data_IF_698920482407
#
_entry.id   IF_698920482407
#
_cell.length_a   1.000
_cell.length_b   1.000
_cell.length_c   1.000
_cell.angle_alpha   90.00
_cell.angle_beta   90.00
_cell.angle_gamma   90.00
#
_symmetry.space_group_name_H-M   'P 1'
#
loop_
_entity.id
_entity.type
_entity.pdbx_description
1 polymer ?
#
# COMPACT_ATOMS: atom_id res chain seq x y z
N UNK A 1 39.86 -0.52 3.31
CA UNK A 1 38.67 0.80 2.95
C UNK A 1 37.11 0.30 3.03
N UNK A 2 36.63 -0.74 1.29
CA UNK A 2 35.22 -1.48 1.27
C UNK A 2 35.05 -2.46 2.67
N UNK A 3 36.25 -2.88 3.15
CA UNK A 3 35.94 -4.22 4.20
C UNK A 3 36.25 -3.36 5.56
N UNK A 4 36.31 -2.32 6.30
CA UNK A 4 36.29 -1.63 7.56
C UNK A 4 35.37 -0.86 7.99
N UNK A 5 34.20 -0.59 6.46
CA UNK A 5 32.85 -0.19 7.17
C UNK A 5 31.66 -1.08 7.17
N UNK A 6 31.84 -2.31 6.75
CA UNK A 6 31.16 -3.51 7.48
C UNK A 6 31.20 -3.69 8.62
N UNK A 7 32.81 -3.63 9.48
CA UNK A 7 33.31 -4.11 11.30
C UNK A 7 32.69 -3.57 11.81
N UNK A 8 32.20 -1.90 11.65
CA UNK A 8 31.67 -1.20 12.88
C UNK A 8 30.59 -1.73 13.80
N UNK A 9 29.61 -2.45 13.23
CA UNK A 9 28.80 -2.50 13.56
C UNK A 9 28.32 -3.91 14.52
N UNK A 10 29.40 -4.29 14.28
CA UNK A 10 29.95 -6.38 14.68
C UNK A 10 30.64 -6.34 16.19
N UNK A 11 30.73 -5.38 16.70
CA UNK A 11 31.29 -5.65 17.94
C UNK A 11 30.61 -5.29 19.43
N UNK A 12 29.10 -5.68 19.39
CA UNK A 12 28.24 -5.55 21.13
C UNK A 12 27.85 -6.53 20.88
N UNK A 13 28.09 -7.71 20.84
CA UNK A 13 27.51 -8.90 21.25
C UNK A 13 27.59 -10.25 20.19
N UNK A 14 28.00 -11.84 21.03
CA UNK A 14 27.96 -12.86 20.44
C UNK A 14 26.56 -13.41 19.94
N UNK A 15 25.72 -12.84 20.75
CA UNK A 15 24.77 -13.21 20.50
C UNK A 15 23.49 -12.90 19.46
N UNK A 16 24.30 -11.60 18.63
CA UNK A 16 23.75 -11.25 17.56
C UNK A 16 23.72 -11.85 16.04
N UNK A 17 24.13 -12.67 16.39
CA UNK A 17 24.91 -13.67 14.99
C UNK A 17 23.64 -14.61 14.35
N UNK A 18 22.61 -14.40 14.47
CA UNK A 18 21.46 -15.41 14.37
C UNK A 18 20.45 -14.46 13.83
N UNK A 19 20.13 -13.45 13.65
CA UNK A 19 18.87 -12.42 13.57
C UNK A 19 19.00 -12.21 11.71
N UNK A 20 20.00 -12.02 10.94
CA UNK A 20 19.72 -12.04 9.74
C UNK A 20 20.29 -13.29 8.69
N UNK A 21 19.10 -13.50 7.91
CA UNK A 21 19.20 -14.69 7.00
C UNK A 21 20.01 -14.05 5.79
N UNK A 22 20.89 -15.23 5.83
CA UNK A 22 22.41 -14.77 5.31
C UNK A 22 22.67 -14.87 3.74
N UNK A 23 23.26 -13.74 3.19
CA UNK A 23 22.69 -13.29 1.84
C UNK A 23 22.79 -13.91 0.75
N UNK A 24 23.36 -15.32 0.83
CA UNK A 24 22.76 -16.33 0.10
C UNK A 24 21.69 -16.92 -0.17
N UNK A 25 20.84 -17.22 0.24
CA UNK A 25 19.49 -17.33 0.24
C UNK A 25 18.39 -16.32 -0.27
N UNK A 26 19.06 -15.17 0.15
CA UNK A 26 18.48 -14.01 -1.22
C UNK A 26 18.51 -13.85 -2.53
N UNK A 27 19.57 -14.70 -2.51
CA UNK A 27 19.92 -15.17 -4.68
C UNK A 27 19.13 -15.62 -4.86
N UNK A 28 18.55 -17.11 -3.92
CA UNK A 28 18.04 -18.15 -4.37
C UNK A 28 16.64 -18.13 -4.40
N UNK A 29 16.24 -17.22 -3.73
CA UNK A 29 14.77 -16.06 -3.82
C UNK A 29 14.45 -15.13 -4.88
N UNK A 30 15.90 -14.57 -5.21
CA UNK A 30 15.59 -13.89 -6.37
C UNK A 30 15.16 -14.73 -7.88
N UNK A 31 15.99 -15.65 -7.66
CA UNK A 31 15.78 -16.90 -9.15
C UNK A 31 14.46 -17.05 -9.31
N UNK A 32 14.12 -17.83 -8.09
CA UNK A 32 12.83 -18.72 -7.92
C UNK A 32 11.38 -17.53 -8.03
N UNK A 33 12.23 -16.08 -7.68
CA UNK A 33 10.63 -14.64 -7.72
C UNK A 33 10.72 -15.09 -9.65
N UNK A 34 11.67 -14.35 -10.25
CA UNK A 34 11.66 -14.84 -11.23
C UNK A 34 11.14 -15.75 -12.21
N UNK A 35 11.35 -16.59 -12.03
CA UNK A 35 10.79 -17.51 -12.35
C UNK A 35 9.26 -17.82 -12.68
N UNK A 36 9.05 -17.70 -11.40
CA UNK A 36 7.41 -17.20 -10.71
C UNK A 36 6.94 -16.57 -11.90
N UNK A 37 7.37 -15.27 -12.32
CA UNK A 37 7.02 -14.47 -12.97
C UNK A 37 6.80 -14.70 -14.42
N UNK A 38 7.83 -15.30 -14.70
CA UNK A 38 7.91 -16.15 -16.15
C UNK A 38 7.06 -16.92 -16.62
N UNK A 39 6.85 -17.82 -15.93
CA UNK A 39 5.70 -18.97 -15.87
C UNK A 39 4.55 -18.39 -15.73
N UNK A 40 3.77 -17.49 -15.19
CA UNK A 40 2.66 -16.80 -14.90
C UNK A 40 2.64 -15.77 -16.25
N UNK A 41 3.48 -15.12 -16.86
CA UNK A 41 3.16 -14.21 -17.71
C UNK A 41 2.90 -15.22 -19.56
N UNK A 42 3.15 -16.49 -19.60
CA UNK A 42 3.30 -17.60 -20.56
C UNK A 42 1.81 -18.33 -20.03
N UNK A 43 1.39 -18.61 -19.56
CA UNK A 43 0.25 -18.89 -18.57
C UNK A 43 -1.03 -18.47 -19.05
N UNK A 44 -0.72 -16.70 -18.18
CA UNK A 44 -1.70 -16.06 -18.40
C UNK A 44 -2.24 -14.89 -19.61
N UNK A 45 -3.34 -14.70 -19.89
CA UNK A 45 -3.51 -13.22 -20.61
C UNK A 45 -3.67 -12.08 -19.73
N UNK A 46 -4.01 -12.45 -18.73
CA UNK A 46 -4.17 -11.43 -17.32
C UNK A 46 -2.69 -10.23 -17.28
N UNK A 47 -2.09 -9.08 -17.66
CA UNK A 47 -0.84 -8.69 -17.66
C UNK A 47 -0.62 -9.12 -16.21
N UNK A 48 1.13 -9.02 -15.76
CA UNK A 48 1.57 -9.46 -14.53
C UNK A 48 2.39 -8.20 -14.03
N UNK A 49 2.04 -7.94 -13.07
CA UNK A 49 2.60 -6.77 -12.34
C UNK A 49 3.80 -7.42 -11.35
N UNK A 50 5.10 -7.00 -11.83
CA UNK A 50 6.60 -7.90 -10.66
C UNK A 50 6.27 -6.75 -9.75
N UNK A 51 6.73 -6.98 -8.75
CA UNK A 51 6.90 -6.51 -7.67
C UNK A 51 8.60 -5.78 -6.48
N UNK A 52 8.97 -5.25 -6.54
CA UNK A 52 10.21 -4.26 -6.35
C UNK A 52 10.33 -3.83 -5.21
N UNK A 53 10.87 -4.89 -4.46
CA UNK A 53 11.08 -4.30 -2.80
C UNK A 53 12.42 -4.50 -2.21
N UNK A 54 12.83 -3.36 -1.60
CA UNK A 54 14.70 -3.60 -1.11
C UNK A 54 14.80 -2.37 -0.44
N UNK A 55 16.26 -2.03 -0.39
CA UNK A 55 16.53 -0.87 0.27
C UNK A 55 17.85 -0.09 -0.09
N UNK A 56 18.43 -0.66 -1.13
CA UNK A 56 19.79 -0.01 -1.23
C UNK A 56 19.48 -0.27 -3.48
N UNK A 57 20.25 0.98 -3.75
CA UNK A 57 20.44 1.39 -4.85
C UNK A 57 21.28 0.86 -6.17
N UNK A 58 22.11 -0.13 -5.92
CA UNK A 58 22.83 -0.82 -6.38
C UNK A 58 22.10 -2.06 -7.02
N UNK A 59 21.70 -2.93 -6.45
CA UNK A 59 20.79 -4.21 -6.77
C UNK A 59 19.63 -3.72 -7.18
N UNK A 60 18.85 -2.36 -7.34
CA UNK A 60 17.68 -2.23 -7.56
C UNK A 60 17.37 -2.35 -9.25
N UNK A 61 17.89 -1.40 -9.57
CA UNK A 61 18.35 -1.22 -11.37
C UNK A 61 18.31 -2.75 -11.62
N UNK A 62 19.68 -3.44 -11.55
CA UNK A 62 19.31 -4.65 -12.68
C UNK A 62 18.10 -5.53 -12.44
N UNK A 63 17.64 -5.63 -10.97
CA UNK A 63 16.55 -6.56 -10.96
C UNK A 63 15.41 -5.77 -12.11
N UNK A 64 15.22 -4.85 -11.64
CA UNK A 64 14.05 -4.04 -12.46
C UNK A 64 13.95 -4.88 -13.92
N UNK A 65 15.38 -4.79 -14.32
CA UNK A 65 15.79 -4.92 -15.69
C UNK A 65 14.85 -6.61 -15.59
N UNK A 66 15.30 -7.50 -14.98
CA UNK A 66 15.38 -9.17 -14.71
C UNK A 66 13.84 -9.33 -14.95
N UNK A 67 13.06 -8.41 -14.18
CA UNK A 67 11.46 -8.25 -13.55
C UNK A 67 11.05 -8.35 -15.29
N UNK A 68 11.52 -7.07 -16.25
CA UNK A 68 10.70 -6.89 -17.09
C UNK A 68 11.25 -8.08 -18.37
N UNK A 69 12.37 -8.56 -18.04
CA UNK A 69 12.77 -9.69 -19.46
C UNK A 69 12.27 -11.16 -18.35
N UNK A 70 11.41 -11.28 -17.51
CA UNK A 70 11.18 -12.24 -17.04
C UNK A 70 9.10 -11.99 -17.18
N UNK A 71 9.23 -10.84 -18.18
CA UNK A 71 7.60 -10.85 -18.71
C UNK A 71 6.48 -9.65 -18.15
N UNK A 72 7.66 -9.58 -17.36
CA UNK A 72 6.26 -8.43 -16.04
C UNK A 72 5.97 -7.20 -17.16
N UNK A 73 4.58 -7.04 -17.46
CA UNK A 73 3.98 -5.84 -17.86
C UNK A 73 4.06 -4.85 -17.06
N UNK A 74 4.11 -4.49 -16.08
CA UNK A 74 4.46 -3.25 -15.35
C UNK A 74 5.09 -3.61 -13.94
N UNK A 75 5.83 -2.33 -13.29
CA UNK A 75 6.59 -2.89 -11.90
C UNK A 75 6.15 -1.76 -11.27
N UNK A 76 5.63 -2.42 -10.04
CA UNK A 76 5.29 -1.74 -8.78
C UNK A 76 6.46 -2.06 -7.86
N UNK A 77 7.01 -0.95 -7.68
CA UNK A 77 7.84 -0.44 -6.80
C UNK A 77 7.28 -0.07 -5.19
N UNK A 78 7.87 -0.94 -4.46
CA UNK A 78 7.62 -0.86 -2.77
C UNK A 78 8.90 0.06 -2.11
N UNK A 79 8.90 1.39 -2.26
CA UNK A 79 9.64 2.04 -1.30
C UNK A 79 10.10 1.82 0.13
N UNK A 80 10.64 0.80 0.67
CA UNK A 80 10.13 0.16 1.65
C UNK A 80 11.19 1.10 3.10
N UNK A 81 11.19 2.46 2.93
CA UNK A 81 11.93 3.25 3.81
C UNK A 81 11.31 4.06 4.71
N UNK A 82 12.22 3.69 6.31
CA UNK A 82 11.60 4.43 7.14
C UNK A 82 13.03 5.26 7.93
N UNK A 83 12.66 6.59 7.60
CA UNK A 83 13.70 7.65 8.36
C UNK A 83 13.58 7.38 9.66
N UNK A 84 14.70 6.73 10.05
CA UNK A 84 14.64 6.40 11.60
C UNK A 84 16.48 7.69 12.14
N UNK A 85 16.90 7.84 10.77
CA UNK A 85 18.07 8.91 11.37
C UNK A 85 17.13 10.32 11.54
N UNK A 86 17.58 11.48 13.39
CA UNK A 86 16.85 12.43 13.71
C UNK A 86 17.10 13.68 12.85
N UNK A 87 18.55 13.48 12.10
CA UNK A 87 18.93 14.52 11.35
C UNK A 87 18.70 14.66 10.16
N UNK A 88 17.78 13.61 9.76
CA UNK A 88 17.52 13.79 8.32
C UNK A 88 16.20 14.38 8.29
N UNK A 89 16.51 15.66 7.01
CA UNK A 89 15.21 16.29 6.49
C UNK A 89 14.28 15.96 5.83
N UNK A 90 13.00 15.70 5.84
CA UNK A 90 12.12 15.58 5.24
C UNK A 90 11.82 15.77 3.84
N UNK A 91 12.60 16.96 3.78
CA UNK A 91 13.07 17.25 1.56
C UNK A 91 13.99 15.95 1.08
N UNK A 92 15.04 15.81 2.12
CA UNK A 92 15.53 14.84 1.49
C UNK A 92 14.94 13.29 1.21
N UNK A 93 14.26 13.16 2.12
CA UNK A 93 13.37 11.86 2.27
C UNK A 93 12.53 12.06 1.08
N UNK A 94 11.71 13.06 0.78
CA UNK A 94 11.46 12.75 -0.80
C UNK A 94 12.26 13.01 -1.78
N UNK A 95 13.17 14.00 -2.17
CA UNK A 95 14.33 13.47 -2.99
C UNK A 95 14.85 12.28 -3.58
N UNK A 96 15.11 11.32 -2.63
CA UNK A 96 15.52 10.46 -2.71
C UNK A 96 14.19 8.88 -3.30
N UNK A 97 12.98 9.38 -3.26
CA UNK A 97 11.58 8.60 -3.46
C UNK A 97 11.91 9.45 -4.97
N UNK A 98 12.03 10.23 -5.26
CA UNK A 98 11.63 11.21 -6.47
C UNK A 98 13.54 10.71 -7.83
N UNK A 99 14.66 10.35 -7.31
CA UNK A 99 15.87 9.96 -7.40
C UNK A 99 15.46 8.02 -7.93
N UNK A 100 14.89 7.71 -7.30
CA UNK A 100 14.44 6.13 -7.52
C UNK A 100 13.20 5.93 -8.60
N UNK A 101 12.65 6.98 -8.59
CA UNK A 101 11.94 6.66 -9.61
C UNK A 101 12.50 7.02 -10.57
N UNK A 102 12.86 8.38 -10.87
CA UNK A 102 14.03 8.68 -11.99
C UNK A 102 14.79 7.63 -12.23
N UNK A 103 15.29 6.90 -11.89
CA UNK A 103 16.29 5.60 -12.14
C UNK A 103 15.66 4.72 -12.96
N UNK A 104 14.40 4.23 -12.11
CA UNK A 104 14.03 3.24 -12.91
C UNK A 104 12.86 3.47 -14.17
N UNK A 105 12.93 4.93 -14.16
CA UNK A 105 11.98 5.10 -15.45
C UNK A 105 12.74 4.80 -16.53
N UNK A 106 14.47 5.04 -15.78
CA UNK A 106 15.31 4.74 -16.87
C UNK A 106 16.03 3.47 -17.64
N UNK A 107 15.47 2.28 -16.65
CA UNK A 107 16.47 1.67 -16.60
C UNK A 107 15.10 0.48 -17.84
N UNK A 108 13.59 0.59 -17.10
CA UNK A 108 13.05 -0.26 -18.18
C UNK A 108 11.87 0.40 -18.92
N UNK A 109 11.31 -0.33 -19.90
CA UNK A 109 10.22 0.37 -20.42
C UNK A 109 9.11 0.12 -20.47
N UNK A 110 8.79 -0.48 -19.69
CA UNK A 110 7.27 -1.19 -19.15
C UNK A 110 6.51 0.22 -17.73
N UNK A 111 5.66 0.35 -17.50
CA UNK A 111 5.36 1.35 -16.61
C UNK A 111 5.50 0.64 -15.27
N UNK A 112 5.62 2.08 -14.72
CA UNK A 112 6.46 1.95 -13.18
C UNK A 112 5.75 2.59 -12.15
N UNK A 113 4.19 1.64 -11.48
CA UNK A 113 3.81 2.24 -10.33
C UNK A 113 4.50 2.15 -9.00
N UNK A 114 4.41 3.55 -8.04
CA UNK A 114 4.94 3.63 -6.59
C UNK A 114 3.76 3.13 -5.38
N UNK A 115 4.14 2.39 -4.93
CA UNK A 115 3.43 2.45 -3.62
C UNK A 115 4.35 3.01 -2.73
N UNK A 116 3.17 3.94 -1.83
CA UNK A 116 3.45 4.95 -1.19
C UNK A 116 3.11 4.65 0.39
N UNK A 117 3.89 5.37 1.23
CA UNK A 117 3.48 5.88 3.03
C UNK A 117 2.77 6.97 2.89
N UNK A 118 1.92 6.84 3.77
CA UNK A 118 0.89 7.73 3.86
C UNK A 118 1.53 9.36 4.71
N UNK A 119 2.83 9.63 4.91
CA UNK A 119 3.26 9.96 6.35
C UNK A 119 3.97 11.61 5.48
N UNK A 120 4.07 11.35 4.30
CA UNK A 120 4.38 12.79 3.81
C UNK A 120 3.69 13.97 4.33
N UNK A 121 4.70 15.14 4.66
CA UNK A 121 4.14 16.34 5.29
C UNK A 121 2.65 16.87 4.14
N UNK A 122 3.25 16.81 3.37
CA UNK A 122 2.47 17.26 1.86
C UNK A 122 2.35 15.91 0.83
N UNK A 123 1.04 15.28 1.39
CA UNK A 123 1.33 14.01 0.44
C UNK A 123 0.64 14.21 -1.13
N UNK A 124 -0.23 15.23 -0.65
CA UNK A 124 -0.73 15.64 -2.32
C UNK A 124 0.40 15.95 -3.22
N UNK A 125 1.38 17.35 -2.59
CA UNK A 125 2.83 17.41 -3.51
C UNK A 125 3.94 16.36 -3.95
N UNK A 126 3.60 15.67 -3.06
CA UNK A 126 4.38 14.25 -3.13
C UNK A 126 4.27 13.17 -4.40
N UNK A 127 2.97 13.18 -4.14
CA UNK A 127 1.84 12.35 -5.24
C UNK A 127 2.57 12.96 -6.50
N UNK A 128 1.97 14.99 -7.14
CA UNK A 128 2.01 14.88 -8.01
C UNK A 128 3.89 15.44 -8.41
N UNK A 129 5.09 15.57 -7.36
CA UNK A 129 6.17 15.61 -7.74
C UNK A 129 6.76 13.98 -8.07
N UNK A 130 6.35 12.59 -7.86
CA UNK A 130 6.37 11.62 -8.19
C UNK A 130 6.06 11.17 -9.57
N UNK A 131 4.49 11.43 -10.27
CA UNK A 131 4.21 11.87 -11.41
C UNK A 131 5.17 12.70 -12.27
N UNK A 132 5.50 13.76 -12.11
CA UNK A 132 6.57 14.65 -13.05
C UNK A 132 7.83 14.14 -13.08
N UNK A 133 8.05 13.25 -12.05
CA UNK A 133 9.39 12.55 -12.22
C UNK A 133 9.04 11.16 -13.23
N UNK A 134 7.57 10.73 -13.20
CA UNK A 134 8.08 9.87 -14.75
C UNK A 134 6.74 8.41 -14.27
N UNK A 135 6.42 8.41 -12.48
CA UNK A 135 5.53 7.63 -12.51
C UNK A 135 4.48 7.48 -12.69
N UNK A 136 4.01 6.09 -13.42
CA UNK A 136 3.17 5.96 -14.70
C UNK A 136 1.68 5.97 -13.53
N UNK A 137 1.60 5.22 -12.93
CA UNK A 137 0.82 5.04 -11.42
C UNK A 137 1.02 4.90 -9.94
N UNK A 138 0.27 5.68 -9.07
CA UNK A 138 0.67 5.43 -7.85
C UNK A 138 -0.09 4.39 -6.83
N UNK A 139 0.19 3.61 -5.80
CA UNK A 139 -0.44 2.79 -4.99
C UNK A 139 -0.70 3.09 -3.85
N UNK A 140 -2.02 3.46 -3.03
CA UNK A 140 -2.56 4.07 -1.90
C UNK A 140 -2.93 2.77 -1.16
N UNK A 141 -2.76 2.55 -0.13
CA UNK A 141 -0.97 3.01 0.69
C UNK A 141 -0.43 1.65 1.12
N UNK A 142 0.96 1.76 1.17
CA UNK A 142 1.48 0.41 1.39
C UNK A 142 1.14 0.67 3.76
N UNK A 143 1.01 -0.99 4.16
CA UNK A 143 1.01 -0.91 5.29
C UNK A 143 2.15 -1.51 5.89
N UNK A 144 2.37 -0.97 6.83
CA UNK A 144 3.87 -1.25 8.04
C UNK A 144 2.95 -2.33 8.86
N UNK A 145 3.96 -3.72 9.06
CA UNK A 145 4.35 -4.69 9.90
C UNK A 145 4.59 -3.85 11.72
N UNK A 146 3.89 -2.74 12.14
CA UNK A 146 4.53 -2.38 13.09
C UNK A 146 4.94 -3.45 14.10
N UNK A 147 5.95 -3.32 15.06
CA UNK A 147 6.11 -3.97 16.21
C UNK A 147 4.84 -4.15 17.21
N UNK A 148 4.57 -5.09 17.62
CA UNK A 148 3.86 -4.88 19.02
C UNK A 148 4.43 -6.02 20.23
N UNK A 149 3.92 -5.49 21.56
CA UNK A 149 4.64 -5.76 22.13
C UNK A 149 3.93 -7.36 23.46
N UNK A 150 4.22 -8.40 23.51
CA UNK A 150 3.50 -9.86 24.44
C UNK A 150 4.13 -8.71 25.90
N UNK A 151 3.35 -8.37 26.15
CA UNK A 151 2.96 -7.80 26.92
C UNK A 151 3.18 -8.61 29.02
N UNK A 152 3.31 -9.91 28.44
CA UNK A 152 3.46 -11.02 29.77
C UNK A 152 4.71 -11.25 29.60
N UNK A 153 5.26 -11.81 28.36
CA UNK A 153 6.49 -12.12 28.00
C UNK A 153 7.56 -10.98 27.82
N UNK A 154 7.31 -9.43 28.00
CA UNK A 154 8.27 -8.26 27.81
C UNK A 154 8.79 -8.72 26.90
N UNK A 155 8.15 -9.34 25.61
CA UNK A 155 9.11 -9.24 24.00
C UNK A 155 8.42 -8.66 23.04
N UNK A 156 9.00 -8.60 21.75
CA UNK A 156 8.92 -8.26 20.63
C UNK A 156 7.62 -9.46 19.80
N UNK A 157 6.28 -9.03 19.87
CA UNK A 157 5.30 -9.83 18.97
C UNK A 157 6.01 -9.93 17.43
N UNK A 158 5.89 -10.40 16.89
CA UNK A 158 5.89 -11.22 15.39
C UNK A 158 4.77 -11.49 14.45
N UNK A 159 3.42 -11.30 15.21
CA UNK A 159 1.92 -11.82 14.91
C UNK A 159 1.42 -10.65 13.58
N UNK A 160 1.76 -11.79 12.32
CA UNK A 160 1.03 -10.96 11.36
C UNK A 160 -0.32 -11.14 11.52
N UNK A 161 -0.97 -9.41 11.56
CA UNK A 161 -1.87 -8.96 11.93
C UNK A 161 -2.32 -8.87 9.93
N UNK A 162 -3.66 -9.73 9.34
CA UNK A 162 -4.09 -9.03 8.45
C UNK A 162 -5.01 -7.84 8.28
N UNK A 163 -4.91 -6.79 7.34
CA UNK A 163 -5.50 -5.85 7.18
C UNK A 163 -7.33 -6.07 7.06
N UNK A 164 -8.31 -5.01 7.56
CA UNK A 164 -9.12 -5.08 8.22
C UNK A 164 -9.87 -3.83 7.21
N UNK A 165 -11.35 -4.26 6.91
CA UNK A 165 -12.07 -3.25 6.19
C UNK A 165 -12.38 -1.52 6.40
N UNK A 166 -12.18 -1.65 8.12
CA UNK A 166 -12.19 -0.49 8.89
C UNK A 166 -10.65 0.95 8.11
N UNK A 167 -9.34 -0.20 7.79
CA UNK A 167 -8.16 0.56 7.47
C UNK A 167 -8.53 1.61 6.06
N UNK A 168 -9.42 0.89 5.23
CA UNK A 168 -9.99 1.99 4.00
C UNK A 168 -9.38 3.60 3.93
N UNK A 169 -10.20 4.09 4.96
CA UNK A 169 -10.35 5.28 5.45
C UNK A 169 -9.65 6.02 4.71
N UNK A 170 -7.83 6.37 5.14
CA UNK A 170 -6.68 6.91 4.95
C UNK A 170 -6.65 6.85 3.02
N UNK A 171 -6.39 5.58 2.97
CA UNK A 171 -6.39 5.93 1.04
C UNK A 171 -7.54 5.72 0.63
N UNK A 172 -8.83 5.97 1.00
CA UNK A 172 -10.04 6.28 0.47
C UNK A 172 -10.33 7.57 0.20
N UNK A 173 -10.06 8.44 0.94
CA UNK A 173 -9.76 10.20 1.43
C UNK A 173 -8.42 10.60 0.43
N UNK A 174 -7.43 10.39 -0.08
CA UNK A 174 -6.23 10.39 -0.62
C UNK A 174 -6.78 10.45 -1.66
N UNK A 175 -7.41 8.91 -2.29
CA UNK A 175 -7.91 8.89 -3.66
C UNK A 175 -8.89 9.49 -3.89
N UNK A 176 -9.97 10.46 -3.22
CA UNK A 176 -10.67 10.87 -3.44
C UNK A 176 -10.24 12.77 -4.02
N UNK A 177 -8.82 12.86 -3.00
CA UNK A 177 -8.34 13.87 -3.05
C UNK A 177 -7.57 14.09 -4.69
N UNK A 178 -6.80 13.13 -4.55
CA UNK A 178 -5.72 12.85 -6.34
C UNK A 178 -6.82 12.77 -7.60
N UNK A 179 -7.68 11.84 -7.71
CA UNK A 179 -8.46 11.55 -8.83
C UNK A 179 -9.12 12.71 -9.48
N UNK A 180 -8.60 12.73 -10.74
CA UNK A 180 -8.61 13.71 -11.76
C UNK A 180 -7.79 15.39 -11.75
N UNK A 181 -7.33 14.90 -10.77
CA UNK A 181 -5.83 15.78 -10.79
C UNK A 181 -4.72 15.78 -11.43
N UNK A 182 -4.29 14.27 -10.87
CA UNK A 182 -3.07 13.98 -11.77
C UNK A 182 -3.29 13.31 -12.52
N UNK A 183 -2.14 13.34 -13.83
CA UNK A 183 -2.63 12.73 -15.28
C UNK A 183 -1.56 11.15 -14.72
N UNK A 184 -2.13 9.99 -14.20
CA UNK A 184 -1.84 8.85 -13.66
C UNK A 184 -2.57 8.14 -13.26
N UNK A 185 -2.47 6.22 -13.25
CA UNK A 185 -3.56 5.35 -12.22
C UNK A 185 -3.50 5.73 -11.19
N UNK A 186 -4.40 5.44 -10.54
CA UNK A 186 -4.44 5.20 -9.04
C UNK A 186 -5.06 3.91 -8.60
N UNK A 187 -4.04 3.07 -7.81
CA UNK A 187 -4.70 1.57 -7.05
C UNK A 187 -4.64 1.85 -5.77
N UNK A 188 -5.42 1.20 -5.30
CA UNK A 188 -5.96 0.97 -3.74
C UNK A 188 -5.71 -0.45 -3.27
N UNK A 189 -4.86 0.03 -2.24
CA UNK A 189 -4.71 -1.16 -1.53
C UNK A 189 -4.92 -1.26 -0.12
N UNK A 190 -4.73 -1.94 0.88
CA UNK A 190 -5.24 -2.09 2.31
C UNK A 190 -6.90 -2.19 2.91
N UNK A 191 -6.88 -3.12 3.18
CA UNK A 191 -8.42 -3.01 4.37
C UNK A 191 -9.73 -3.46 3.00
N UNK A 192 -8.93 -4.20 1.89
CA UNK A 192 -10.00 -4.72 0.85
C UNK A 192 -10.73 -6.06 1.17
N UNK A 193 -11.20 -6.18 1.98
CA UNK A 193 -12.38 -7.48 2.65
C UNK A 193 -13.14 -7.78 1.47
N UNK A 194 -13.93 -7.26 0.90
CA UNK A 194 -15.44 -7.56 0.52
C UNK A 194 -15.10 -6.76 -0.98
N UNK A 195 -16.57 -7.14 -1.70
CA UNK A 195 -17.21 -6.38 -2.47
C UNK A 195 -17.18 -5.08 -2.47
N UNK A 196 -17.39 -5.00 -0.83
CA UNK A 196 -18.03 -3.36 -0.79
C UNK A 196 -16.81 -2.43 -0.78
N UNK A 197 -15.57 -2.98 -0.18
CA UNK A 197 -14.49 -2.17 -0.35
C UNK A 197 -13.75 -2.00 -1.53
N UNK A 198 -14.26 -2.90 -2.59
CA UNK A 198 -14.21 -2.83 -4.08
C UNK A 198 -14.82 -1.56 -4.61
N UNK A 199 -15.99 -1.19 -4.71
CA UNK A 199 -17.27 -0.53 -4.91
C UNK A 199 -16.76 1.05 -3.85
N UNK A 200 -16.60 1.18 -3.31
CA UNK A 200 -16.06 2.51 -2.32
C UNK A 200 -14.49 2.54 -2.78
N UNK A 201 -13.32 1.81 -3.24
CA UNK A 201 -12.47 3.04 -4.05
C UNK A 201 -12.43 2.62 -5.13
N UNK A 202 -13.58 2.62 -5.89
CA UNK A 202 -13.57 2.40 -7.35
C UNK A 202 -14.53 3.79 -7.45
N UNK A 203 -15.57 4.05 -6.32
CA UNK A 203 -16.46 5.25 -6.68
C UNK A 203 -15.21 6.69 -5.78
N UNK A 204 -14.21 6.24 -4.87
CA UNK A 204 -13.68 7.46 -4.90
C UNK A 204 -12.42 7.71 -5.72
N UNK A 205 -12.08 6.77 -7.13
CA UNK A 205 -11.82 7.07 -8.38
C UNK A 205 -10.55 6.24 -8.19
N UNK A 206 -10.19 4.98 -7.68
CA UNK A 206 -9.04 4.12 -8.27
C UNK A 206 -9.57 3.43 -9.28
N UNK A 207 -8.75 3.25 -10.27
CA UNK A 207 -8.71 2.90 -11.28
C UNK A 207 -8.32 0.89 -11.10
N UNK A 208 -7.76 0.77 -9.79
CA UNK A 208 -7.96 -0.95 -9.50
C UNK A 208 -7.65 -0.94 -8.04
N UNK A 209 -8.29 -2.45 -7.77
CA UNK A 209 -8.02 -2.35 -5.92
C UNK A 209 -6.94 -3.81 -5.97
N UNK A 210 -6.37 -3.85 -4.91
CA UNK A 210 -5.41 -5.13 -4.88
C UNK A 210 -5.85 -5.62 -3.14
N UNK A 211 -5.92 -6.95 -3.53
CA UNK A 211 -6.16 -7.46 -1.83
C UNK A 211 -5.48 -8.79 -1.66
N UNK A 212 -5.04 -8.49 -0.46
CA UNK A 212 -4.34 -10.39 0.10
C UNK A 212 -4.54 -10.45 1.26
N UNK A 213 -5.18 -9.47 2.32
CA UNK A 213 -6.01 -10.31 3.19
C UNK A 213 -7.44 -11.34 2.83
N UNK A 214 -8.31 -10.77 1.80
CA UNK A 214 -9.22 -11.31 1.97
C UNK A 214 -9.06 -12.94 1.47
N UNK A 215 -7.91 -12.89 0.43
CA UNK A 215 -7.05 -14.20 -0.44
C UNK A 215 -6.66 -15.40 0.61
N UNK A 216 -5.52 -14.53 1.49
CA UNK A 216 -5.69 -15.49 2.92
C UNK A 216 -6.32 -15.72 3.46
N UNK A 217 -7.42 -15.08 3.85
CA UNK A 217 -8.80 -15.62 4.85
C UNK A 217 -9.61 -16.50 3.78
N UNK A 218 -9.63 -16.56 2.77
CA UNK A 218 -10.55 -16.97 2.24
C UNK A 218 -10.81 -17.85 0.74
N UNK A 219 -9.16 -18.31 0.30
CA UNK A 219 -8.74 -18.63 -0.56
C UNK A 219 -8.90 -18.01 -1.71
N UNK A 220 -8.07 -18.26 -2.91
CA UNK A 220 -8.33 -17.44 -4.29
C UNK A 220 -9.62 -17.67 -4.74
N UNK A 221 -10.34 -18.88 -4.95
CA UNK A 221 -12.11 -18.57 -5.82
C UNK A 221 -12.50 -17.46 -4.86
N UNK A 222 -11.86 -16.78 -3.70
CA UNK A 222 -12.97 -15.68 -3.24
C UNK A 222 -13.09 -14.57 -4.37
N UNK A 223 -11.80 -14.37 -5.14
CA UNK A 223 -12.22 -13.08 -6.38
C UNK A 223 -13.09 -13.38 -6.85
N UNK A 224 -13.58 -14.38 -7.34
CA UNK A 224 -15.26 -14.83 -8.14
C UNK A 224 -15.86 -14.40 -7.44
N UNK A 225 -16.16 -14.77 -6.22
CA UNK A 225 -17.13 -14.36 -5.37
C UNK A 225 -17.40 -12.59 -5.43
N UNK A 226 -16.33 -11.83 -4.72
CA UNK A 226 -16.03 -10.59 -5.01
C UNK A 226 -16.61 -9.52 -6.29
N UNK A 227 -15.70 -10.50 -7.37
CA UNK A 227 -16.71 -9.62 -8.79
C UNK A 227 -17.93 -10.06 -9.28
N UNK A 228 -18.40 -11.17 -8.50
CA UNK A 228 -19.95 -10.96 -9.17
C UNK A 228 -20.75 -10.20 -7.95
N UNK A 229 -20.34 -10.40 -6.99
CA UNK A 229 -20.97 -9.10 -5.82
C UNK A 229 -20.80 -7.55 -6.49
N UNK A 230 -19.98 -7.41 -6.98
CA UNK A 230 -19.54 -6.01 -7.44
C UNK A 230 -20.63 -5.68 -8.92
N UNK A 231 -20.67 -7.25 -9.90
CA UNK A 231 -21.32 -7.32 -11.08
C UNK A 231 -22.89 -7.05 -10.46
N UNK A 232 -23.23 -7.50 -9.61
CA UNK A 232 -24.34 -7.47 -8.94
C UNK A 232 -24.91 -6.06 -8.55
N UNK A 233 -24.09 -5.84 -7.82
CA UNK A 233 -24.24 -4.19 -7.51
C UNK A 233 -24.37 -3.48 -8.68
N UNK A 234 -24.10 -3.37 -9.65
CA UNK A 234 -23.85 -2.58 -10.96
C UNK A 234 -24.98 -3.11 -11.78
N UNK A 235 -25.46 -3.97 -11.79
CA UNK A 235 -26.73 -4.01 -12.59
C UNK A 235 -28.22 -4.04 -11.70
N UNK A 236 -27.79 -3.95 -10.37
CA UNK A 236 -29.19 -3.25 -9.68
C UNK A 236 -29.31 -1.92 -9.63
N UNK A 237 -28.38 -1.21 -10.34
CA UNK A 237 -28.24 0.29 -10.49
C UNK A 237 -27.70 0.40 -12.07
N UNK A 238 -28.30 -0.28 -13.22
CA UNK A 238 -28.10 -0.15 -14.32
C UNK A 238 -26.78 0.76 -14.51
N UNK A 239 -25.88 0.15 -14.07
CA UNK A 239 -24.38 0.55 -14.78
C UNK A 239 -23.97 -0.42 -15.85
N UNK A 240 -23.74 -0.24 -16.82
CA UNK A 240 -23.33 -0.69 -18.09
C UNK A 240 -21.12 -1.37 -17.86
N UNK A 241 -20.80 -0.19 -17.36
CA UNK A 241 -19.47 -0.30 -17.31
C UNK A 241 -18.84 0.73 -15.48
N UNK A 242 -17.45 0.21 -15.45
CA UNK A 242 -16.99 0.85 -14.20
C UNK A 242 -16.86 2.59 -14.13
N UNK A 243 -16.67 2.85 -15.73
CA UNK A 243 -16.29 4.39 -16.28
C UNK A 243 -17.81 5.27 -16.26
N UNK A 244 -18.79 4.53 -15.62
CA UNK A 244 -20.18 5.19 -15.49
C UNK A 244 -20.26 5.82 -14.38
N UNK A 245 -19.36 5.43 -12.87
CA UNK A 245 -19.48 5.30 -11.52
C UNK A 245 -18.22 5.65 -10.97
N UNK A 246 -16.99 5.44 -11.63
CA UNK A 246 -15.87 5.10 -11.22
C UNK A 246 -15.59 6.89 -10.73
N UNK A 247 -15.07 7.39 -9.44
CA UNK A 247 -14.64 8.79 -9.02
C UNK A 247 -15.75 9.66 -8.69
N UNK A 248 -17.51 9.31 -8.76
CA UNK A 248 -18.41 9.76 -8.61
C UNK A 248 -18.34 9.96 -7.33
N UNK A 249 -17.75 9.66 -6.25
CA UNK A 249 -17.57 10.19 -5.03
C UNK A 249 -15.99 11.04 -4.69
N UNK A 250 -15.45 11.29 -5.59
CA UNK A 250 -14.44 12.32 -5.17
C UNK A 250 -14.67 13.49 -5.13
N UNK A 251 -13.36 13.95 -4.78
CA UNK A 251 -14.02 15.81 -4.27
C UNK A 251 -14.27 16.32 -4.82
N UNK A 252 -13.44 16.09 -6.18
CA UNK A 252 -14.20 17.52 -7.12
C UNK A 252 -15.28 16.74 -7.69
N UNK A 253 -16.46 15.67 -7.53
CA UNK A 253 -17.88 15.77 -7.84
C UNK A 253 -18.65 15.60 -7.02
N UNK A 254 -18.45 15.57 -5.65
CA UNK A 254 -18.98 15.91 -4.54
C UNK A 254 -20.01 16.92 -4.43
N UNK A 255 -21.12 17.39 -3.87
CA UNK A 255 -21.54 19.11 -3.76
C UNK A 255 -20.94 19.40 -2.75
N UNK A 256 -20.37 18.60 -1.71
CA UNK A 256 -19.77 19.42 -0.51
C UNK A 256 -18.32 18.80 -0.83
N UNK A 257 -17.12 19.48 -1.54
CA UNK A 257 -16.18 19.26 -1.21
C UNK A 257 -15.49 19.20 0.10
N UNK A 258 -15.64 20.06 1.36
CA UNK A 258 -15.34 20.08 2.39
C UNK A 258 -15.38 18.69 3.26
N UNK A 259 -17.06 17.99 2.56
CA UNK A 259 -16.32 17.10 3.31
C UNK A 259 -15.39 15.42 3.37
N UNK A 260 -14.27 16.19 2.50
CA UNK A 260 -12.84 15.62 2.29
C UNK A 260 -11.77 16.36 3.64
N UNK A 261 -12.21 17.59 3.94
CA UNK A 261 -11.60 18.71 4.69
C UNK A 261 -12.16 18.38 6.16
N UNK A 262 -11.47 19.74 6.66
CA UNK A 262 -12.39 19.96 8.38
C UNK A 262 -13.74 19.76 8.68
N UNK A 263 -14.87 19.97 8.07
CA UNK A 263 -15.82 20.20 7.85
C UNK A 263 -16.50 18.16 8.32
N UNK A 264 -15.94 17.25 7.72
CA UNK A 264 -16.01 15.37 7.66
C UNK A 264 -15.86 15.74 9.21
N UNK A 265 -15.11 15.97 9.97
CA UNK A 265 -14.10 16.04 11.30
C UNK A 265 -15.22 16.49 12.56
N UNK A 266 -16.07 17.57 11.78
CA UNK A 266 -17.22 18.31 12.75
C UNK A 266 -18.36 17.85 12.96
N UNK A 267 -18.44 17.21 11.12
CA UNK A 267 -19.68 16.01 11.12
C UNK A 267 -19.70 14.58 12.05
N UNK A 268 -18.48 14.15 12.06
CA UNK A 268 -18.31 12.96 13.02
C UNK A 268 -18.31 13.16 14.51
N UNK A 269 -17.84 14.17 14.86
CA UNK A 269 -18.13 14.56 16.07
C UNK A 269 -19.77 14.81 16.47
N UNK A 270 -20.35 15.52 15.60
CA UNK A 270 -21.63 15.85 16.07
C UNK A 270 -22.40 14.65 15.65
N UNK A 271 -21.89 13.72 15.33
CA UNK A 271 -22.78 12.40 14.82
C UNK A 271 -22.24 11.47 15.50
N UNK A 272 -20.86 11.20 16.66
CA UNK A 272 -20.64 9.99 17.79
C UNK A 272 -22.10 10.21 18.98
N UNK A 273 -22.94 9.16 18.21
CA UNK A 273 -23.69 8.94 19.96
C UNK A 273 -23.07 8.32 20.80
N UNK A 274 -22.67 8.38 22.20
CA UNK A 274 -21.99 7.23 23.19
C UNK A 274 -22.82 6.34 23.14
N UNK A 275 -22.45 5.10 22.87
CA UNK A 275 -23.13 3.86 23.62
C UNK A 275 -23.66 3.92 24.70
N UNK A 276 -24.97 3.92 25.05
CA UNK A 276 -25.93 3.40 25.83
C UNK A 276 -25.13 2.73 26.90
N UNK A 277 -24.34 3.12 27.79
CA UNK A 277 -23.21 2.73 28.81
C UNK A 277 -24.67 1.61 29.48
N UNK A 278 -23.53 0.15 29.61
CA UNK A 278 -24.61 -1.36 29.94
C UNK A 278 -25.26 -0.93 30.91
N UNK A 279 -26.23 -0.97 31.91
CA UNK A 279 -26.97 -0.74 33.05
C UNK A 279 -25.97 -1.75 34.19
N UNK A 280 -25.10 -2.80 33.69
CA UNK A 280 -24.63 -3.20 34.73
C UNK A 280 -23.27 -2.53 35.10
N UNK A 281 -22.86 -1.79 34.30
CA UNK A 281 -21.35 -0.87 34.95
C UNK A 281 -21.61 0.12 35.84
N UNK A 282 -22.97 0.51 35.72
CA UNK A 282 -23.38 1.63 36.73
C UNK A 282 -23.57 0.84 37.89
N UNK A 283 -23.88 0.14 38.33
CA UNK A 283 -24.61 -0.46 39.45
C UNK A 283 -22.86 -0.76 40.17
N UNK A 284 -21.66 -1.38 39.75
CA UNK A 284 -20.77 -1.54 40.47
C UNK A 284 -19.70 -0.27 40.83
N UNK A 285 -20.25 0.79 40.28
CA UNK A 285 -19.64 1.86 40.20
C UNK A 285 -19.71 2.95 41.50
N UNK A 286 -21.30 2.63 41.47
CA UNK A 286 -22.10 3.06 42.75
C UNK A 286 -22.03 2.62 44.27
N UNK A 287 -21.01 1.48 43.76
CA UNK A 287 -20.63 0.22 45.31
C UNK A 287 -18.78 0.59 45.72
N UNK A 288 -18.46 1.63 45.26
CA UNK A 288 -17.28 1.72 46.17
C UNK A 288 -17.31 3.31 46.52
#
# INVERSE_FOLDING_TARGET
MYEEILEQSTFSSPEALSYFPNVNEYKVGIDDYLHIIEEASKKVEIPIIGSLNGTTNSGWIDYAKHIQQAGAKGLEVNIYYIPTDLDLGGREVEEKYLEIVTLLKKSVTIPVAVKLNPYFSSMANMAKKLVEAGADALVLFNRFYEPDFDIEDMSISHALQLSSPGEIRLPFQWLAILYGRLDTSLAATTGVGSSKEIIKYLLAGADCTMTASALLKHGIPFITHMLDEVKSWMNARKFDSIKQWQGKMSQMNVEDPSMYERANYIKLLKGYQIPSIDARIRNNISRQ
#
